data_IF_630788787220
#
_entry.id   IF_630788787220
#
_cell.length_a   1.000
_cell.length_b   1.000
_cell.length_c   1.000
_cell.angle_alpha   90.00
_cell.angle_beta   90.00
_cell.angle_gamma   90.00
#
_symmetry.space_group_name_H-M   'P 1'
#
loop_
_entity.id
_entity.type
_entity.pdbx_description
1 polymer ?
#
# COMPACT_ATOMS: atom_id res chain seq x y z
N UNK A 1 1.76 -14.32 12.85
CA UNK A 1 2.03 -13.23 11.67
C UNK A 1 1.87 -12.09 11.96
N UNK A 2 2.85 -11.26 11.14
CA UNK A 2 3.21 -10.06 11.72
C UNK A 2 1.80 -8.93 11.64
N UNK A 3 1.93 -8.08 12.78
CA UNK A 3 0.51 -6.92 12.45
C UNK A 3 1.69 -5.54 12.75
N UNK A 4 0.89 -4.76 11.63
CA UNK A 4 1.25 -3.41 10.90
C UNK A 4 0.23 -2.44 11.03
N UNK A 5 0.73 -1.26 11.48
CA UNK A 5 -0.32 -0.13 11.86
C UNK A 5 0.86 1.03 11.09
N UNK A 6 0.69 1.56 10.20
CA UNK A 6 0.61 2.73 9.56
C UNK A 6 0.10 3.58 10.69
N UNK A 7 0.14 4.87 11.11
CA UNK A 7 -0.74 5.88 12.02
C UNK A 7 -0.19 7.38 11.71
N UNK A 8 0.92 7.63 10.36
CA UNK A 8 0.76 8.79 9.73
C UNK A 8 0.12 8.76 8.37
N UNK A 9 0.50 7.56 7.38
CA UNK A 9 0.01 7.68 6.50
C UNK A 9 0.27 6.94 5.52
N UNK A 10 -0.92 6.42 4.46
CA UNK A 10 -0.01 5.44 3.66
C UNK A 10 -0.63 5.22 2.61
N UNK A 11 -0.39 4.47 0.99
CA UNK A 11 -0.43 4.92 0.03
C UNK A 11 -0.65 3.28 -0.51
N UNK A 12 -1.34 2.94 -1.27
CA UNK A 12 -1.51 1.52 -2.38
C UNK A 12 -1.05 2.07 -3.47
N UNK A 13 -0.35 0.98 -3.80
CA UNK A 13 0.63 0.51 -5.19
C UNK A 13 -0.12 -0.79 -5.56
N UNK A 14 -0.48 -0.32 -6.75
CA UNK A 14 -0.99 -1.42 -7.72
C UNK A 14 0.46 -1.54 -8.86
N UNK A 15 1.15 -2.83 -8.47
CA UNK A 15 2.23 -3.69 -9.19
C UNK A 15 1.40 -4.10 -10.17
N UNK A 16 1.59 -3.99 -11.58
CA UNK A 16 1.15 -4.67 -12.56
C UNK A 16 2.35 -5.09 -13.76
N UNK A 17 1.88 -6.72 -13.79
CA UNK A 17 3.01 -7.41 -15.58
C UNK A 17 2.22 -8.44 -15.91
N UNK A 18 2.90 -8.43 -17.37
CA UNK A 18 2.51 -9.43 -18.12
C UNK A 18 1.97 -10.77 -17.84
N UNK A 19 3.79 -11.16 -17.00
CA UNK A 19 4.43 -12.21 -16.81
C UNK A 19 3.71 -12.75 -15.09
N UNK A 20 3.53 -11.69 -14.51
CA UNK A 20 3.30 -12.34 -12.85
C UNK A 20 1.52 -11.72 -12.28
N UNK A 21 1.11 -10.64 -13.22
CA UNK A 21 -0.45 -10.00 -12.90
C UNK A 21 -0.31 -9.30 -12.39
N UNK A 22 -1.58 -8.79 -11.31
CA UNK A 22 -1.38 -7.58 -10.42
C UNK A 22 -1.12 -7.94 -9.06
N UNK A 23 -0.51 -6.90 -8.63
CA UNK A 23 -0.11 -7.47 -6.83
C UNK A 23 -0.63 -5.52 -6.25
N UNK A 24 -0.67 -5.65 -5.02
CA UNK A 24 -1.02 -4.83 -4.41
C UNK A 24 0.10 -4.24 -3.33
N UNK A 25 0.75 -3.22 -3.31
CA UNK A 25 1.36 -3.12 -1.93
C UNK A 25 1.20 -1.75 -1.34
N UNK A 26 1.43 -1.87 0.30
CA UNK A 26 0.87 -1.13 1.22
C UNK A 26 2.64 0.20 1.29
N UNK A 27 2.55 1.15 0.90
CA UNK A 27 3.63 2.55 1.53
C UNK A 27 3.18 3.09 2.40
N UNK A 28 3.40 3.08 3.54
CA UNK A 28 3.24 3.25 4.89
C UNK A 28 4.43 3.91 5.78
N UNK A 29 4.05 4.84 6.30
CA UNK A 29 5.23 5.71 7.40
C UNK A 29 4.41 5.79 9.11
N UNK A 30 5.59 4.89 9.46
CA UNK A 30 5.20 4.42 11.05
C UNK A 30 5.87 5.81 11.69
N UNK A 31 5.55 5.58 13.27
CA UNK A 31 5.86 6.80 14.22
C UNK A 31 7.28 6.51 14.26
N UNK A 32 7.96 5.64 14.17
CA UNK A 32 9.39 5.76 13.70
C UNK A 32 10.16 6.63 12.73
N UNK A 33 8.99 7.56 12.09
CA UNK A 33 9.54 8.22 10.67
C UNK A 33 9.81 7.44 10.41
N UNK A 34 9.82 6.25 9.96
CA UNK A 34 10.31 5.30 7.69
C UNK A 34 9.40 4.82 7.26
N UNK A 35 9.34 5.39 6.16
CA UNK A 35 8.29 4.65 4.86
C UNK A 35 8.97 3.07 4.87
N UNK A 36 7.92 2.51 4.46
CA UNK A 36 8.21 1.07 4.28
C UNK A 36 7.29 0.55 3.40
N UNK A 37 7.54 -0.47 2.54
CA UNK A 37 7.02 -0.56 0.91
C UNK A 37 6.74 -2.61 1.67
N UNK A 38 5.21 -3.14 1.59
CA UNK A 38 4.65 -3.75 2.29
C UNK A 38 5.47 -5.63 1.53
N UNK A 39 5.05 -6.72 1.49
CA UNK A 39 5.84 -7.57 1.03
C UNK A 39 4.41 -8.26 -0.64
N UNK A 40 3.53 -7.29 0.14
CA UNK A 40 2.42 -7.25 -1.06
C UNK A 40 0.78 -8.26 -0.79
N UNK A 41 -0.03 -8.00 -1.60
CA UNK A 41 -1.43 -9.00 -1.51
C UNK A 41 -1.44 -9.30 -3.02
N UNK A 42 -2.43 -10.64 -3.69
CA UNK A 42 -2.42 -10.75 -4.72
C UNK A 42 -3.53 -10.37 -5.13
N UNK A 43 -5.07 -10.05 -4.04
CA UNK A 43 -5.97 -9.84 -4.52
C UNK A 43 -6.75 -9.23 -3.36
N UNK A 44 -7.67 -8.10 -3.81
CA UNK A 44 -8.53 -7.10 -2.45
C UNK A 44 -9.58 -7.57 -2.08
N UNK A 45 -9.84 -8.71 -2.36
CA UNK A 45 -10.59 -9.61 -1.73
C UNK A 45 -10.84 -10.06 -0.38
N UNK A 46 -9.46 -9.87 0.12
CA UNK A 46 -9.10 -10.68 1.54
C UNK A 46 -9.19 -9.82 2.61
N UNK A 47 -9.57 -7.69 1.94
CA UNK A 47 -9.35 -6.84 2.75
C UNK A 47 -10.94 -7.44 3.89
N UNK A 48 -10.12 -6.88 4.87
CA UNK A 48 -11.66 -7.46 6.23
C UNK A 48 -11.94 -5.85 6.78
N UNK A 49 -12.89 -5.17 6.83
CA UNK A 49 -13.83 -4.16 7.73
C UNK A 49 -13.68 -4.66 9.08
N UNK A 50 -12.84 -3.38 9.88
CA UNK A 50 -12.55 -3.34 11.25
C UNK A 50 -14.06 -2.77 11.48
N UNK A 51 -14.21 -1.62 10.87
CA UNK A 51 -15.04 -0.53 11.43
C UNK A 51 -15.32 0.59 9.87
N UNK A 52 -15.70 1.51 10.49
CA UNK A 52 -16.46 2.50 9.13
C UNK A 52 -15.08 3.40 9.26
N UNK A 53 -13.95 3.09 9.51
CA UNK A 53 -12.54 4.19 9.83
C UNK A 53 -11.37 3.26 9.13
N UNK A 54 -11.48 1.62 9.15
CA UNK A 54 -10.24 1.18 9.45
C UNK A 54 -10.75 -0.36 8.74
N UNK A 55 -9.39 -0.95 7.83
CA UNK A 55 -9.58 -2.17 7.34
C UNK A 55 -8.61 -3.01 8.08
N UNK A 56 -8.30 -4.24 8.21
CA UNK A 56 -7.17 -5.55 7.96
C UNK A 56 -6.91 -5.40 6.21
N UNK A 57 -6.08 -5.18 5.91
CA UNK A 57 -5.34 -5.54 4.42
C UNK A 57 -4.10 -7.25 4.85
N UNK A 58 -4.34 -8.25 4.63
CA UNK A 58 -3.67 -9.56 4.40
C UNK A 58 -2.61 -9.16 3.55
N UNK A 59 -1.32 -9.02 3.52
CA UNK A 59 -0.28 -9.20 3.02
C UNK A 59 0.29 -11.14 3.32
N UNK A 60 1.52 -11.27 2.09
CA UNK A 60 2.23 -12.86 2.18
C UNK A 60 2.57 -12.84 3.49
N UNK A 61 2.90 -11.98 4.29
CA UNK A 61 3.69 -12.39 5.52
C UNK A 61 3.28 -11.83 7.22
N UNK A 62 1.83 -10.68 6.75
CA UNK A 62 1.93 -9.82 7.60
C UNK A 62 0.30 -9.54 7.25
N UNK A 63 -0.29 -8.76 8.50
CA UNK A 63 -1.75 -8.16 8.30
C UNK A 63 -1.54 -6.75 8.57
N UNK A 64 -1.99 -5.49 7.93
CA UNK A 64 -1.88 -4.39 7.71
C UNK A 64 -3.44 -3.64 8.41
N UNK A 65 -3.06 -3.22 9.51
CA UNK A 65 -3.95 -2.31 9.74
C UNK A 65 -3.86 -1.04 9.41
N UNK A 66 -5.22 -0.45 8.69
CA UNK A 66 -5.05 1.00 8.09
C UNK A 66 -6.58 1.69 8.53
N UNK A 67 -5.71 2.81 8.81
CA UNK A 67 -6.50 3.54 9.03
C UNK A 67 -7.10 4.55 7.65
N UNK A 68 -8.56 4.95 7.53
CA UNK A 68 -9.04 5.09 5.78
C UNK A 68 -8.96 6.51 5.67
N UNK A 69 -8.63 7.60 6.70
CA UNK A 69 -8.84 8.47 7.38
C UNK A 69 -7.47 9.28 6.68
N UNK A 70 -6.33 8.04 6.69
CA UNK A 70 -4.55 8.45 6.69
C UNK A 70 -4.31 7.92 5.43
N UNK A 71 -5.07 7.63 4.00
CA UNK A 71 -5.11 7.35 2.80
C UNK A 71 -4.90 8.66 2.15
N UNK A 72 -3.36 8.30 1.17
CA UNK A 72 -2.93 9.65 0.38
C UNK A 72 -2.20 10.28 1.66
N UNK A 73 -2.30 10.58 2.64
CA UNK A 73 -1.65 11.16 3.85
C UNK A 73 0.53 11.21 3.23
N UNK A 74 0.82 11.68 2.77
CA UNK A 74 2.26 11.80 2.61
C UNK A 74 2.84 13.39 2.18
N UNK A 75 3.90 13.30 3.24
CA UNK A 75 4.10 14.91 3.17
C UNK A 75 5.45 15.12 1.93
N UNK A 76 4.74 16.07 1.45
CA UNK A 76 5.30 16.64 0.00
C UNK A 76 6.67 16.52 -0.25
N UNK A 77 7.59 16.38 1.07
CA UNK A 77 9.25 16.09 1.37
C UNK A 77 9.51 14.42 1.01
N UNK A 78 8.35 13.73 1.22
CA UNK A 78 8.69 12.28 1.32
C UNK A 78 8.03 11.91 -0.09
N UNK A 79 7.31 12.89 -0.97
CA UNK A 79 6.80 12.10 -2.59
C UNK A 79 8.10 11.73 -3.38
N UNK A 80 8.93 12.54 -3.37
CA UNK A 80 10.36 11.96 -4.16
C UNK A 80 10.85 10.83 -3.79
N UNK A 81 10.81 9.96 -2.59
CA UNK A 81 10.65 9.24 -1.96
C UNK A 81 10.15 7.43 -2.25
N UNK A 82 8.10 8.06 -2.91
CA UNK A 82 7.75 7.46 -3.68
C UNK A 82 7.82 7.54 -4.86
N UNK A 83 7.99 8.73 -5.38
CA UNK A 83 8.35 8.60 -6.79
C UNK A 83 9.59 7.83 -7.59
N UNK A 84 11.07 8.19 -6.69
CA UNK A 84 11.75 6.76 -6.98
C UNK A 84 11.77 5.61 -7.07
N UNK A 85 10.44 4.82 -5.83
CA UNK A 85 10.26 3.57 -6.21
C UNK A 85 9.60 3.31 -7.78
N UNK A 86 8.50 4.51 -7.87
CA UNK A 86 7.88 4.21 -8.88
C UNK A 86 8.73 4.53 -10.23
N UNK A 87 9.41 5.00 -10.25
CA UNK A 87 10.53 5.56 -11.80
C UNK A 87 11.37 4.09 -11.36
N UNK A 88 12.12 3.79 -10.70
CA UNK A 88 12.94 2.57 -9.91
C UNK A 88 12.60 1.45 -10.87
N UNK A 89 10.94 0.64 -10.99
CA UNK A 89 10.12 -0.16 -11.21
C UNK A 89 11.19 -1.10 -12.63
N UNK A 90 11.41 -2.05 -12.80
CA UNK A 90 11.68 -2.66 -13.90
C UNK A 90 10.52 -2.51 -14.89
N UNK A 91 11.10 -2.00 -16.32
CA UNK A 91 10.20 -1.82 -17.40
C UNK A 91 9.34 -2.59 -17.76
N UNK A 92 8.96 -3.81 -17.85
CA UNK A 92 7.82 -4.67 -17.38
C UNK A 92 7.11 -4.50 -16.25
N UNK A 93 6.91 -4.04 -15.36
CA UNK A 93 6.40 -3.43 -14.76
C UNK A 93 5.39 -2.12 -15.06
N UNK A 94 4.50 -1.86 -14.36
CA UNK A 94 3.68 -0.84 -14.02
C UNK A 94 3.45 -0.60 -12.69
N UNK A 95 3.67 0.53 -12.39
CA UNK A 95 3.76 0.68 -10.97
C UNK A 95 2.61 2.10 -10.71
N UNK A 96 1.53 2.21 -10.11
CA UNK A 96 0.71 3.04 -9.79
C UNK A 96 0.33 3.01 -8.46
N UNK A 97 -0.22 4.55 -8.42
CA UNK A 97 -0.76 5.00 -7.14
C UNK A 97 -1.76 4.81 -7.31
N UNK A 98 -2.98 3.67 -6.59
CA UNK A 98 -4.29 3.68 -6.60
C UNK A 98 -5.30 4.34 -5.32
N UNK A 99 -5.88 4.43 -5.10
CA UNK A 99 -6.99 4.41 -3.73
C UNK A 99 -7.80 3.27 -3.68
N UNK A 100 -8.31 2.70 -2.47
CA UNK A 100 -9.09 1.90 -2.32
C UNK A 100 -10.50 2.07 -2.63
N UNK A 101 -11.19 3.17 -3.06
CA UNK A 101 -12.18 3.47 -3.93
C UNK A 101 -11.92 2.78 -5.10
N UNK A 102 -10.63 3.19 -5.74
CA UNK A 102 -10.36 2.78 -7.18
C UNK A 102 -10.33 0.70 -7.32
N UNK A 103 -9.96 0.31 -6.45
CA UNK A 103 -9.43 -1.19 -6.60
C UNK A 103 -10.55 -1.69 -6.01
N UNK A 104 -11.70 -1.22 -5.18
CA UNK A 104 -13.02 -2.25 -4.79
C UNK A 104 -13.94 -1.93 -5.63
N UNK A 105 -13.59 -1.40 -6.83
CA UNK A 105 -14.54 -1.60 -8.18
C UNK A 105 -14.91 -2.58 -8.76
#
# INVERSE_FOLDING_TARGET
MRHHKPNIGWITLRVSSDDHGTHYRIFGLWSSGQWRLSSGADSVDTIEYINEESIYWPQRSSIYELDLNLEGNIPVSDKALLDKIITSAPSHYCVEVVTLKQIEI
#
